data_IF_576493008557
#
_entry.id   IF_576493008557
#
_cell.length_a   1.000
_cell.length_b   1.000
_cell.length_c   1.000
_cell.angle_alpha   90.00
_cell.angle_beta   90.00
_cell.angle_gamma   90.00
#
_symmetry.space_group_name_H-M   'P 1'
#
loop_
_entity.id
_entity.type
_entity.pdbx_description
1 polymer ?
#
# COMPACT_ATOMS: atom_id res chain seq x y z
N UNK A 1 -15.29 20.75 12.18
CA UNK A 1 -13.73 21.23 11.74
C UNK A 1 -13.85 21.57 10.45
N UNK A 2 -13.33 22.85 9.77
CA UNK A 2 -13.19 22.75 8.70
C UNK A 2 -11.46 23.00 8.52
N UNK A 3 -10.83 22.35 7.65
CA UNK A 3 -9.13 22.68 7.43
C UNK A 3 -8.99 22.20 5.84
N UNK A 4 -8.38 23.21 5.57
CA UNK A 4 -7.63 23.73 4.34
C UNK A 4 -6.24 23.45 4.25
N UNK A 5 -5.42 22.35 3.09
CA UNK A 5 -4.14 22.72 3.42
C UNK A 5 -3.32 23.97 3.01
N UNK A 6 -2.51 23.98 4.07
CA UNK A 6 -1.71 24.72 4.44
C UNK A 6 -2.13 25.87 5.45
N UNK A 7 -3.39 25.87 6.56
CA UNK A 7 -3.66 26.48 7.12
C UNK A 7 -3.73 25.61 8.59
N UNK A 8 -3.68 26.21 9.44
CA UNK A 8 -3.96 25.46 10.84
C UNK A 8 -5.48 25.56 10.92
N UNK A 9 -5.70 23.91 11.54
CA UNK A 9 -6.88 23.36 11.50
C UNK A 9 -8.00 24.54 12.79
N UNK A 10 -9.17 24.59 12.20
CA UNK A 10 -10.31 25.52 13.01
C UNK A 10 -10.95 24.31 13.79
N UNK A 11 -9.93 23.95 15.55
CA UNK A 11 -10.93 23.34 15.76
C UNK A 11 -11.04 24.17 17.19
N UNK A 12 -11.40 23.84 18.46
CA UNK A 12 -11.92 24.62 20.03
C UNK A 12 -11.90 23.68 20.43
N UNK A 13 -10.65 23.01 21.69
CA UNK A 13 -10.81 21.98 22.78
C UNK A 13 -11.39 22.79 23.40
N UNK A 14 -12.42 21.49 24.94
CA UNK A 14 -12.67 22.04 25.86
C UNK A 14 -11.44 21.16 27.40
N UNK A 15 -11.52 22.59 28.10
CA UNK A 15 -10.42 21.97 28.92
C UNK A 15 -11.64 21.19 30.20
N UNK A 16 -11.24 20.17 30.36
CA UNK A 16 -12.05 19.42 31.21
C UNK A 16 -11.42 20.00 32.77
N UNK A 17 -12.03 20.37 33.95
CA UNK A 17 -12.15 21.06 34.88
C UNK A 17 -11.74 19.73 35.99
N UNK A 18 -10.33 19.66 37.15
CA UNK A 18 -10.47 18.71 37.72
C UNK A 18 -10.57 18.77 39.20
N UNK A 19 -10.94 19.89 39.65
CA UNK A 19 -11.44 20.24 40.66
C UNK A 19 -12.92 22.01 40.67
N UNK A 20 -13.65 21.79 41.32
CA UNK A 20 -14.65 22.84 41.06
C UNK A 20 -14.29 24.02 41.26
N UNK A 21 -13.48 24.51 42.24
CA UNK A 21 -12.78 25.66 42.94
C UNK A 21 -11.53 25.05 43.75
N UNK A 22 -10.77 26.23 43.59
CA UNK A 22 -9.33 25.19 44.47
C UNK A 22 -8.43 26.73 44.77
N UNK A 23 -8.48 27.05 46.01
CA UNK A 23 -7.92 28.56 46.55
C UNK A 23 -6.68 27.68 47.33
N UNK A 24 -5.00 28.33 47.17
CA UNK A 24 -4.06 27.83 47.62
C UNK A 24 -4.19 27.78 48.93
N UNK A 25 -3.80 26.87 49.65
CA UNK A 25 -3.89 26.34 51.33
C UNK A 25 -5.41 25.95 51.18
N UNK A 26 -6.38 25.64 50.87
CA UNK A 26 -7.59 25.81 50.82
C UNK A 26 -8.04 23.95 50.37
N UNK A 27 -9.08 23.47 50.97
CA UNK A 27 -8.94 22.26 50.11
C UNK A 27 -9.81 22.49 49.03
N UNK A 28 -9.45 21.40 48.21
CA UNK A 28 -10.23 22.01 46.93
C UNK A 28 -11.80 20.92 46.81
N UNK A 29 -12.41 22.06 46.33
CA UNK A 29 -14.24 21.93 46.53
C UNK A 29 -14.35 21.05 45.03
N UNK A 30 -15.23 20.06 45.42
CA UNK A 30 -15.42 19.14 44.34
C UNK A 30 -17.19 19.16 44.97
N UNK A 31 -17.83 19.49 44.49
CA UNK A 31 -19.57 19.28 43.91
C UNK A 31 -19.81 18.45 42.92
N UNK A 32 -19.77 17.30 42.65
CA UNK A 32 -20.13 16.46 41.67
C UNK A 32 -20.78 14.96 42.06
N UNK A 33 -21.83 15.06 41.19
CA UNK A 33 -22.27 13.39 41.59
C UNK A 33 -21.38 12.34 41.27
N UNK A 34 -21.15 11.08 42.48
CA UNK A 34 -20.37 10.18 42.18
C UNK A 34 -20.74 9.28 41.14
N UNK A 35 -19.10 9.02 39.99
CA UNK A 35 -19.27 8.20 39.51
C UNK A 35 -19.99 6.47 39.90
N UNK A 36 -21.15 6.36 39.20
CA UNK A 36 -21.41 4.40 39.62
C UNK A 36 -20.07 3.63 40.06
N UNK A 37 -19.83 2.51 40.32
CA UNK A 37 -18.87 2.04 40.71
C UNK A 37 -18.83 0.76 39.71
N UNK A 38 -19.29 0.92 38.86
CA UNK A 38 -19.14 -0.04 37.45
C UNK A 38 -18.58 0.33 36.45
N UNK A 39 -19.44 1.96 36.78
CA UNK A 39 -18.65 2.95 35.41
C UNK A 39 -17.30 3.16 35.54
N UNK A 40 -16.35 3.06 36.73
CA UNK A 40 -15.34 3.46 37.51
C UNK A 40 -14.32 2.88 36.52
N UNK A 41 -14.31 1.51 36.44
CA UNK A 41 -13.30 0.96 35.38
C UNK A 41 -13.23 1.12 33.66
N UNK A 42 -14.70 1.70 33.26
CA UNK A 42 -14.92 2.20 32.01
C UNK A 42 -14.25 3.68 31.46
N UNK A 43 -14.28 4.32 32.54
CA UNK A 43 -14.10 6.00 32.66
C UNK A 43 -12.71 6.11 32.42
N UNK A 44 -11.95 5.03 33.76
CA UNK A 44 -10.61 5.16 33.68
C UNK A 44 -9.88 4.63 32.21
N UNK A 45 -10.35 3.67 31.94
CA UNK A 45 -9.94 3.16 30.41
C UNK A 45 -9.70 4.30 29.51
N UNK A 46 -11.45 4.57 29.31
CA UNK A 46 -11.46 5.89 28.05
C UNK A 46 -10.23 7.18 28.61
N UNK A 47 -10.20 7.32 29.83
CA UNK A 47 -9.16 8.88 30.15
C UNK A 47 -7.79 8.19 29.83
N UNK A 48 -7.26 7.20 30.31
CA UNK A 48 -6.16 6.68 29.82
C UNK A 48 -5.52 5.83 28.39
N UNK A 49 -6.56 5.53 27.96
CA UNK A 49 -5.84 4.70 26.51
C UNK A 49 -5.88 5.81 25.31
N UNK A 50 -6.05 7.03 25.71
CA UNK A 50 -6.12 8.13 24.91
C UNK A 50 -4.32 8.41 25.10
N UNK A 51 -3.36 8.06 23.86
CA UNK A 51 -2.15 8.72 23.71
C UNK A 51 -1.77 9.90 24.43
N UNK A 52 -0.34 10.55 25.18
CA UNK A 52 -0.54 11.80 25.67
C UNK A 52 -0.03 12.70 24.62
N UNK A 53 -0.40 13.58 24.50
CA UNK A 53 -0.19 14.56 23.53
C UNK A 53 1.28 16.10 23.64
N UNK A 54 1.07 15.66 25.28
CA UNK A 54 2.14 16.44 25.97
C UNK A 54 2.67 15.85 27.40
N UNK A 55 3.93 15.32 27.19
CA UNK A 55 4.53 14.88 28.48
C UNK A 55 5.48 15.69 29.21
N UNK A 56 4.68 16.64 30.48
CA UNK A 56 5.70 17.25 31.43
C UNK A 56 7.16 16.23 32.38
N UNK A 57 7.98 17.30 32.51
CA UNK A 57 9.36 16.14 33.06
C UNK A 57 8.60 15.61 34.88
N UNK A 58 8.34 14.63 34.98
CA UNK A 58 8.24 14.02 36.14
C UNK A 58 6.88 14.25 36.93
N UNK A 59 6.59 14.29 38.39
CA UNK A 59 5.13 14.31 38.62
C UNK A 59 5.01 15.43 39.44
N UNK A 60 3.60 16.19 39.08
CA UNK A 60 3.34 17.52 40.09
C UNK A 60 2.83 16.99 41.30
N UNK A 61 2.41 17.60 41.77
CA UNK A 61 1.55 17.85 43.56
C UNK A 61 0.26 17.01 43.52
N UNK A 62 -0.23 16.36 44.05
CA UNK A 62 -1.57 16.02 44.37
C UNK A 62 -2.11 17.38 45.05
N UNK A 63 -3.20 17.61 44.61
CA UNK A 63 -3.57 18.89 45.34
C UNK A 63 -4.59 18.96 46.49
N UNK A 64 -4.97 17.54 46.91
CA UNK A 64 -5.89 16.84 47.84
C UNK A 64 -4.43 16.41 49.43
N UNK A 65 -3.38 15.70 48.57
CA UNK A 65 -2.58 15.08 49.31
C UNK A 65 -1.70 16.09 49.98
N UNK A 66 -1.01 16.55 49.15
CA UNK A 66 0.14 17.30 48.59
C UNK A 66 1.68 16.42 48.10
N UNK A 67 1.07 15.04 48.01
CA UNK A 67 2.08 14.40 47.10
C UNK A 67 2.64 14.77 46.00
N UNK A 68 3.63 14.12 45.60
CA UNK A 68 4.45 14.70 44.04
C UNK A 68 4.38 13.52 43.35
N UNK A 69 3.14 13.07 42.86
CA UNK A 69 2.84 11.43 42.30
C UNK A 69 1.82 11.62 41.10
N UNK A 70 1.10 12.85 40.72
CA UNK A 70 0.07 13.13 39.58
C UNK A 70 1.26 13.36 38.74
N UNK A 71 0.91 12.39 37.03
CA UNK A 71 1.98 12.33 36.21
C UNK A 71 1.59 13.62 35.36
N UNK A 72 2.67 14.63 35.26
CA UNK A 72 2.66 15.84 34.11
C UNK A 72 2.37 15.42 32.88
N UNK A 73 0.93 14.61 32.71
CA UNK A 73 1.09 15.14 31.30
C UNK A 73 -0.67 15.00 30.53
N UNK A 74 -0.73 15.37 29.29
CA UNK A 74 -1.90 16.21 28.55
C UNK A 74 -2.79 15.08 27.97
N UNK A 75 -3.54 14.74 27.95
CA UNK A 75 -4.52 13.62 27.16
C UNK A 75 -5.64 14.35 26.00
N UNK A 76 -6.19 13.81 24.80
CA UNK A 76 -7.00 14.31 24.43
C UNK A 76 -8.16 13.36 23.72
N UNK A 77 -9.27 14.02 23.40
CA UNK A 77 -10.40 12.57 22.58
C UNK A 77 -10.82 13.53 20.78
N UNK A 78 -10.28 14.46 21.07
CA UNK A 78 -9.92 15.63 20.05
C UNK A 78 -11.52 16.48 20.18
N UNK A 79 -12.06 16.76 21.05
CA UNK A 79 -12.90 17.48 21.40
C UNK A 79 -12.44 17.99 23.40
N UNK A 80 -12.60 17.48 24.34
CA UNK A 80 -11.80 17.69 25.26
C UNK A 80 -10.16 17.36 25.24
N UNK A 81 -9.75 18.12 26.15
CA UNK A 81 -8.23 18.10 26.88
C UNK A 81 -8.19 17.81 28.37
N UNK A 82 -7.89 17.10 28.92
CA UNK A 82 -7.60 17.00 30.03
C UNK A 82 -6.46 16.54 30.81
N UNK A 83 -6.05 16.53 32.13
CA UNK A 83 -4.89 16.39 32.68
C UNK A 83 -4.60 15.09 33.47
N UNK A 84 -3.52 14.12 33.72
CA UNK A 84 -3.79 13.09 33.79
C UNK A 84 -4.14 13.13 35.66
N UNK A 85 -4.07 13.96 35.98
CA UNK A 85 -4.52 14.39 37.13
C UNK A 85 -6.24 13.33 37.53
N UNK A 86 -6.83 13.96 36.08
CA UNK A 86 -8.41 13.22 36.00
C UNK A 86 -8.58 12.21 36.79
N UNK A 87 -8.05 10.62 35.86
CA UNK A 87 -8.47 9.61 35.96
C UNK A 87 -7.28 9.02 37.19
N UNK A 88 -6.35 10.16 37.55
CA UNK A 88 -5.74 9.57 38.85
C UNK A 88 -6.33 10.24 40.14
N UNK A 89 -6.79 10.74 40.64
CA UNK A 89 -7.79 12.08 41.32
C UNK A 89 -8.96 10.67 41.27
N UNK A 90 -9.75 10.32 40.19
CA UNK A 90 -10.91 9.18 40.00
C UNK A 90 -10.25 7.92 40.49
N UNK A 91 -9.18 7.39 40.90
CA UNK A 91 -8.88 6.73 41.07
C UNK A 91 -8.16 6.48 42.80
N UNK A 92 -7.84 7.50 43.22
CA UNK A 92 -6.93 7.74 43.92
C UNK A 92 -8.18 8.25 45.66
N UNK A 93 -8.69 9.29 44.88
CA UNK A 93 -10.05 9.97 46.32
C UNK A 93 -11.65 9.71 45.53
N UNK A 94 -11.58 8.84 44.60
CA UNK A 94 -12.73 8.93 44.25
C UNK A 94 -13.89 9.94 43.36
N UNK A 95 -12.55 10.84 43.11
CA UNK A 95 -12.92 12.21 42.38
C UNK A 95 -13.45 11.75 41.04
N UNK A 96 -15.14 12.73 41.15
CA UNK A 96 -15.79 12.18 39.74
C UNK A 96 -15.45 13.49 38.74
N UNK A 97 -15.32 12.71 37.83
CA UNK A 97 -14.81 13.79 36.18
C UNK A 97 -15.73 14.96 36.08
N UNK A 98 -15.24 16.16 35.67
CA UNK A 98 -16.69 17.26 35.51
C UNK A 98 -17.74 17.01 34.67
N UNK A 99 -18.89 16.96 35.21
CA UNK A 99 -20.26 15.83 34.95
C UNK A 99 -20.73 16.01 33.28
N UNK A 100 -20.15 17.32 32.82
CA UNK A 100 -20.26 17.59 31.02
C UNK A 100 -18.93 16.53 30.68
N UNK A 101 -17.80 16.56 31.15
CA UNK A 101 -17.18 15.59 30.18
C UNK A 101 -17.27 14.09 30.67
N UNK A 102 -17.57 14.01 32.15
CA UNK A 102 -18.65 12.67 32.22
C UNK A 102 -19.82 12.08 31.04
N UNK A 103 -20.62 13.02 30.77
CA UNK A 103 -21.58 13.01 29.83
C UNK A 103 -21.15 12.68 28.51
N UNK A 104 -20.01 13.27 28.06
CA UNK A 104 -19.45 13.16 26.57
C UNK A 104 -18.07 11.30 26.65
N UNK A 105 -18.52 11.55 27.55
CA UNK A 105 -17.84 9.57 27.89
C UNK A 105 -18.88 9.18 27.45
N UNK A 106 -19.57 8.61 28.34
CA UNK A 106 -20.83 8.26 28.19
C UNK A 106 -21.56 8.08 26.89
N UNK A 107 -22.07 9.00 26.06
CA UNK A 107 -22.09 9.21 24.93
C UNK A 107 -21.27 8.35 23.67
N UNK A 108 -19.84 8.30 23.82
CA UNK A 108 -19.17 7.73 23.12
C UNK A 108 -18.79 6.51 23.65
N UNK A 109 -19.52 5.58 24.55
CA UNK A 109 -19.95 4.30 24.92
C UNK A 109 -18.26 3.72 25.54
N UNK A 110 -17.87 4.68 26.21
CA UNK A 110 -16.56 4.56 27.22
C UNK A 110 -15.54 4.02 26.42
N UNK A 111 -15.76 4.12 25.05
CA UNK A 111 -14.51 4.12 23.92
C UNK A 111 -14.26 5.56 23.72
N UNK A 112 -12.83 5.86 23.64
CA UNK A 112 -12.27 7.31 22.88
C UNK A 112 -11.82 7.02 21.74
N UNK A 113 -12.35 8.11 20.69
CA UNK A 113 -12.20 7.71 19.14
C UNK A 113 -10.74 7.78 19.05
N UNK A 114 -10.21 7.26 17.90
CA UNK A 114 -8.86 7.73 17.16
C UNK A 114 -8.82 9.56 16.86
N UNK A 115 -7.44 9.78 17.72
CA UNK A 115 -7.57 11.06 17.39
C UNK A 115 -6.10 11.18 16.71
N UNK A 116 -6.12 11.91 15.14
CA UNK A 116 -5.50 12.48 14.40
C UNK A 116 -3.95 12.88 14.46
N UNK A 117 -3.33 12.83 14.22
CA UNK A 117 -1.73 12.89 14.76
C UNK A 117 -1.63 14.42 14.43
N UNK A 118 -2.31 15.50 13.50
CA UNK A 118 -2.66 16.75 13.73
C UNK A 118 -3.68 18.02 14.57
N UNK A 119 -4.59 17.04 14.67
CA UNK A 119 -5.62 17.41 16.08
C UNK A 119 -4.42 17.35 17.15
N UNK A 120 -3.51 16.37 17.63
CA UNK A 120 -2.90 16.04 18.86
C UNK A 120 -2.06 16.71 18.76
N UNK A 121 -1.07 17.38 17.71
CA UNK A 121 -0.55 18.53 17.45
C UNK A 121 -0.67 19.97 17.75
N UNK A 122 -2.37 20.07 17.32
CA UNK A 122 -2.56 21.25 17.47
C UNK A 122 -3.19 21.48 18.72
N UNK A 123 -3.55 20.64 19.68
CA UNK A 123 -4.17 20.46 21.03
C UNK A 123 -2.44 20.82 22.23
N UNK A 124 -1.53 20.30 21.76
CA UNK A 124 -0.27 20.38 22.16
C UNK A 124 0.33 21.82 22.07
N UNK A 125 -0.02 22.37 20.90
CA UNK A 125 0.21 23.76 20.77
C UNK A 125 -0.65 24.71 21.61
N UNK A 126 -1.67 24.89 21.38
CA UNK A 126 -2.84 25.45 22.68
C UNK A 126 -2.29 25.42 23.61
N UNK A 127 -1.86 23.78 24.35
CA UNK A 127 -1.43 24.04 25.83
C UNK A 127 -0.06 24.37 26.32
N UNK A 128 0.99 24.67 24.60
CA UNK A 128 1.64 25.55 24.85
C UNK A 128 2.13 27.05 25.14
N UNK A 129 1.05 27.05 24.56
CA UNK A 129 0.66 28.85 24.01
C UNK A 129 1.38 28.95 22.25
N UNK A 130 2.03 28.04 21.96
CA UNK A 130 2.66 27.91 20.67
C UNK A 130 1.85 28.55 19.39
N UNK A 131 2.27 28.66 18.39
CA UNK A 131 1.60 28.67 16.67
C UNK A 131 1.01 27.33 16.63
N UNK A 132 -0.19 27.14 15.96
CA UNK A 132 -0.92 26.09 15.89
C UNK A 132 0.17 25.56 14.25
N UNK A 133 0.10 24.30 14.22
CA UNK A 133 0.92 23.57 13.50
C UNK A 133 -0.26 23.64 12.10
N UNK A 134 0.23 24.31 10.30
CA UNK A 134 -0.39 24.03 9.46
C UNK A 134 -0.37 22.67 9.10
N UNK A 135 -1.60 22.36 8.55
CA UNK A 135 -2.17 21.38 8.30
C UNK A 135 -1.29 21.13 6.57
N UNK A 136 -0.69 19.82 6.69
CA UNK A 136 -0.07 19.02 4.88
C UNK A 136 -1.13 18.47 4.39
N UNK A 137 -0.62 18.23 3.27
CA UNK A 137 -1.74 17.59 2.00
C UNK A 137 -1.66 16.22 2.28
N UNK A 138 -0.70 15.56 3.64
CA UNK A 138 -1.31 13.51 3.92
C UNK A 138 -1.95 13.90 5.17
N UNK A 139 -1.76 14.89 5.50
CA UNK A 139 -2.74 15.39 7.35
C UNK A 139 -4.10 15.57 6.66
N UNK A 140 -4.68 16.11 5.32
CA UNK A 140 -5.87 16.36 5.22
C UNK A 140 -6.74 15.54 3.74
N UNK A 141 -6.09 15.10 3.50
CA UNK A 141 -6.46 14.31 1.91
C UNK A 141 -6.08 12.87 1.84
N UNK A 142 -6.93 12.27 0.97
CA UNK A 142 -6.91 10.77 0.19
C UNK A 142 -5.53 10.74 0.25
N UNK A 143 -5.06 9.31 0.87
CA UNK A 143 -3.38 8.97 0.51
C UNK A 143 -3.29 8.66 -0.53
N UNK A 144 -2.59 8.46 -1.47
CA UNK A 144 -2.26 7.17 -2.68
C UNK A 144 -3.00 6.00 -2.17
N UNK A 145 -2.79 5.46 -1.21
CA UNK A 145 -3.21 4.40 -0.53
C UNK A 145 -5.12 4.10 -0.76
N UNK A 146 -5.72 5.59 -0.21
CA UNK A 146 -7.19 5.72 -0.22
C UNK A 146 -7.44 5.66 -1.50
N UNK A 147 -7.06 6.41 -2.58
CA UNK A 147 -7.31 6.28 -3.63
C UNK A 147 -7.06 5.09 -4.08
N UNK A 148 -5.70 4.18 -4.27
CA UNK A 148 -6.16 3.08 -4.86
C UNK A 148 -7.02 2.36 -4.24
N UNK A 149 -7.07 1.94 -3.07
CA UNK A 149 -8.64 1.56 -2.17
C UNK A 149 -9.96 1.77 -3.17
N UNK A 150 -9.85 3.00 -3.18
CA UNK A 150 -11.31 3.82 -3.66
C UNK A 150 -11.08 3.06 -5.21
N UNK A 151 -10.44 3.14 -6.09
CA UNK A 151 -10.30 2.31 -7.48
C UNK A 151 -10.32 1.21 -7.47
N UNK A 152 -10.30 -0.09 -6.26
CA UNK A 152 -10.35 -1.32 -6.28
C UNK A 152 -11.89 -1.52 -6.51
N UNK A 153 -13.18 -0.80 -6.28
CA UNK A 153 -14.57 -0.98 -6.29
C UNK A 153 -15.00 0.06 -7.18
N UNK A 154 -14.59 1.28 -7.48
CA UNK A 154 -15.36 1.70 -8.37
C UNK A 154 -14.51 2.09 -9.63
N UNK A 155 -15.71 1.65 -10.57
CA UNK A 155 -15.28 1.56 -12.19
C UNK A 155 -14.97 2.70 -12.82
N UNK A 156 -15.45 3.70 -12.67
CA UNK A 156 -15.02 5.07 -13.06
C UNK A 156 -15.13 6.27 -12.04
N UNK A 157 -14.01 6.29 -11.01
CA UNK A 157 -13.53 7.50 -10.59
C UNK A 157 -12.90 8.72 -11.27
N UNK A 158 -13.54 9.72 -10.47
CA UNK A 158 -13.11 10.67 -11.70
C UNK A 158 -11.90 11.27 -10.87
N UNK A 159 -11.15 11.62 -11.39
CA UNK A 159 -9.72 11.69 -10.52
C UNK A 159 -8.88 13.14 -11.19
N UNK A 160 -8.59 14.07 -10.66
CA UNK A 160 -7.97 15.02 -11.09
C UNK A 160 -6.41 14.88 -11.79
N UNK A 161 -6.10 15.45 -12.44
CA UNK A 161 -5.02 15.09 -13.47
C UNK A 161 -3.81 14.43 -12.91
N UNK A 162 -3.26 15.64 -11.66
CA UNK A 162 -2.05 15.37 -10.95
C UNK A 162 -2.32 13.60 -10.05
N UNK A 163 -3.32 13.55 -9.58
CA UNK A 163 -3.36 11.84 -9.08
C UNK A 163 -3.65 10.90 -9.98
N UNK A 164 -4.28 11.21 -11.36
CA UNK A 164 -4.40 10.12 -12.54
C UNK A 164 -2.76 9.99 -13.14
N UNK A 165 -2.28 10.86 -12.79
CA UNK A 165 -0.85 10.38 -13.64
C UNK A 165 0.44 9.65 -13.03
N UNK A 166 0.00 9.79 -11.24
CA UNK A 166 0.43 9.36 -10.07
C UNK A 166 0.01 7.82 -9.74
N UNK A 167 -1.44 7.69 -10.23
CA UNK A 167 -1.75 5.95 -10.54
C UNK A 167 -1.58 5.48 -12.34
N UNK A 168 -1.15 6.00 -13.05
CA UNK A 168 -0.66 5.82 -13.99
C UNK A 168 1.19 5.53 -14.06
N UNK A 169 1.28 6.17 -13.29
CA UNK A 169 2.78 6.00 -12.73
C UNK A 169 3.18 4.57 -11.78
N UNK A 170 1.66 4.33 -11.28
CA UNK A 170 2.13 3.15 -10.17
C UNK A 170 1.91 1.74 -11.18
N UNK A 171 0.96 2.16 -11.75
CA UNK A 171 0.36 1.16 -12.88
C UNK A 171 1.37 0.40 -13.29
N UNK A 172 2.09 1.36 -14.41
CA UNK A 172 3.52 0.67 -15.29
C UNK A 172 4.33 0.27 -14.13
N UNK A 173 4.83 0.68 -13.13
CA UNK A 173 5.69 0.20 -12.14
C UNK A 173 5.36 -1.48 -11.34
N UNK A 174 3.52 -1.93 -11.48
CA UNK A 174 3.13 -2.93 -10.90
C UNK A 174 3.65 -4.11 -11.83
N UNK A 175 3.22 -3.44 -13.17
CA UNK A 175 3.50 -4.37 -14.51
C UNK A 175 4.76 -4.29 -14.71
N UNK A 176 5.88 -4.06 -14.11
CA UNK A 176 7.21 -4.17 -14.55
C UNK A 176 7.87 -3.33 -15.57
N UNK A 177 7.02 -2.21 -15.90
CA UNK A 177 8.03 -1.61 -16.91
C UNK A 177 8.98 -0.18 -16.56
N UNK A 178 9.82 -0.85 -17.33
CA UNK A 178 11.56 0.06 -16.47
C UNK A 178 11.30 1.61 -16.57
N UNK A 179 11.41 2.16 -15.51
CA UNK A 179 11.49 3.81 -15.66
C UNK A 179 11.86 4.16 -16.65
N UNK A 180 13.35 3.73 -17.18
CA UNK A 180 13.67 4.61 -18.32
C UNK A 180 13.23 4.49 -19.69
N UNK A 181 12.15 3.37 -19.95
CA UNK A 181 11.10 3.47 -20.99
C UNK A 181 10.21 4.30 -20.90
N UNK A 182 10.08 5.37 -20.19
CA UNK A 182 8.89 6.19 -20.01
C UNK A 182 9.47 7.68 -19.28
N UNK A 183 8.63 8.55 -19.76
CA UNK A 183 8.63 9.85 -18.65
C UNK A 183 6.88 10.61 -18.60
N UNK A 184 7.04 10.88 -17.32
CA UNK A 184 5.63 11.47 -17.15
C UNK A 184 5.92 12.98 -16.35
N UNK A 185 5.22 14.30 -17.24
CA UNK A 185 5.55 15.25 -17.30
C UNK A 185 6.93 15.63 -16.99
N UNK A 186 8.01 15.14 -18.30
CA UNK A 186 9.08 15.55 -18.41
C UNK A 186 9.32 14.57 -19.64
N UNK A 187 10.84 14.52 -20.33
CA UNK A 187 11.35 14.54 -21.79
C UNK A 187 12.34 13.67 -21.46
N UNK A 188 12.87 12.86 -22.47
CA UNK A 188 13.90 11.92 -22.35
C UNK A 188 13.94 11.65 -23.56
N UNK A 189 15.02 11.20 -24.28
CA UNK A 189 15.63 10.51 -25.30
C UNK A 189 15.01 9.08 -25.24
N UNK A 190 14.68 7.90 -26.11
CA UNK A 190 14.90 6.76 -26.06
C UNK A 190 13.65 6.02 -25.24
N UNK A 191 12.56 7.02 -24.43
CA UNK A 191 11.61 6.64 -23.99
C UNK A 191 10.45 7.65 -24.63
N UNK A 192 8.95 6.66 -24.20
CA UNK A 192 7.71 7.62 -24.35
C UNK A 192 7.61 8.38 -23.46
N UNK A 193 7.61 9.57 -23.70
CA UNK A 193 6.67 10.66 -22.76
C UNK A 193 5.47 10.55 -22.86
N UNK A 194 5.14 11.19 -21.30
CA UNK A 194 3.62 11.70 -21.39
C UNK A 194 3.78 13.55 -20.99
N UNK A 195 2.88 14.55 -21.49
CA UNK A 195 3.58 15.53 -21.27
C UNK A 195 2.03 16.81 -21.60
N UNK A 196 1.72 17.19 -20.79
CA UNK A 196 1.06 18.67 -20.79
C UNK A 196 1.31 20.00 -21.74
N UNK A 197 0.91 20.17 -23.31
CA UNK A 197 1.31 21.04 -23.81
C UNK A 197 0.60 21.87 -24.32
N UNK A 198 0.82 22.78 -25.06
CA UNK A 198 -0.35 24.09 -26.03
C UNK A 198 -1.52 23.55 -26.42
N UNK A 199 -1.07 22.11 -26.97
CA UNK A 199 -2.30 21.12 -27.53
C UNK A 199 -3.24 20.26 -26.87
N UNK A 200 -3.05 20.42 -25.96
CA UNK A 200 -3.62 19.28 -24.28
C UNK A 200 -2.63 18.54 -24.27
N UNK A 201 -2.67 17.27 -24.72
CA UNK A 201 -1.89 15.95 -23.66
C UNK A 201 -1.24 15.55 -24.76
N UNK A 202 0.23 15.45 -24.81
CA UNK A 202 0.65 14.69 -25.74
C UNK A 202 1.74 13.27 -25.53
N UNK A 203 1.23 12.54 -26.04
CA UNK A 203 2.70 10.86 -25.94
C UNK A 203 2.91 10.67 -27.07
N UNK A 204 4.78 10.83 -26.71
CA UNK A 204 4.86 10.30 -27.90
C UNK A 204 6.65 10.02 -27.87
N UNK A 205 7.07 8.71 -28.50
CA UNK A 205 8.50 8.42 -28.38
C UNK A 205 9.47 10.04 -28.27
N UNK A 206 10.45 10.68 -28.04
CA UNK A 206 11.54 10.98 -28.16
C UNK A 206 12.61 10.81 -28.18
N UNK A 207 13.41 11.12 -29.38
CA UNK A 207 15.01 11.05 -29.95
C UNK A 207 15.20 12.24 -30.66
N UNK A 208 16.62 12.51 -29.99
CA UNK A 208 17.28 13.77 -30.39
C UNK A 208 16.59 14.94 -29.92
N UNK A 209 15.48 14.81 -28.51
CA UNK A 209 14.88 15.53 -28.45
C UNK A 209 13.45 16.16 -28.78
N UNK A 210 13.32 15.32 -29.86
CA UNK A 210 12.14 15.71 -30.62
C UNK A 210 11.10 14.62 -30.41
N UNK A 211 9.73 14.93 -30.47
CA UNK A 211 8.91 13.76 -30.61
C UNK A 211 8.67 13.15 -32.24
N UNK A 212 8.62 11.88 -32.13
CA UNK A 212 8.67 11.32 -33.24
C UNK A 212 7.69 10.66 -34.05
N UNK A 213 6.72 10.09 -32.82
CA UNK A 213 5.37 9.47 -32.85
C UNK A 213 4.43 10.08 -31.68
N UNK A 214 4.29 11.42 -32.38
CA UNK A 214 3.49 11.86 -31.19
C UNK A 214 1.53 12.25 -31.77
N UNK A 215 1.41 11.54 -30.38
CA UNK A 215 -0.02 11.53 -30.65
C UNK A 215 -0.87 12.52 -29.41
N UNK A 216 -1.86 13.42 -29.67
CA UNK A 216 -2.39 14.05 -28.93
C UNK A 216 -3.67 14.05 -28.33
N UNK A 217 -4.17 14.74 -27.49
CA UNK A 217 -5.25 14.74 -26.72
C UNK A 217 -5.77 15.68 -25.76
N UNK A 218 -7.43 15.47 -25.67
CA UNK A 218 -8.00 17.11 -25.10
C UNK A 218 -7.83 16.26 -23.73
N UNK A 219 -7.65 15.05 -23.00
CA UNK A 219 -8.08 15.00 -21.54
C UNK A 219 -6.79 13.94 -21.56
N UNK A 220 -6.86 14.19 -20.23
CA UNK A 220 -5.40 13.63 -19.52
C UNK A 220 -5.50 11.91 -19.37
N UNK A 221 -6.69 11.87 -19.16
CA UNK A 221 -7.03 10.36 -19.49
C UNK A 221 -6.54 9.42 -20.32
N UNK A 222 -7.50 10.02 -21.53
CA UNK A 222 -7.13 9.61 -22.77
C UNK A 222 -5.59 9.20 -23.29
N UNK A 223 -4.61 10.32 -22.76
CA UNK A 223 -3.08 10.42 -22.84
C UNK A 223 -3.16 8.82 -22.01
N UNK A 224 -3.00 8.62 -20.71
CA UNK A 224 -2.52 8.22 -19.68
C UNK A 224 -2.77 6.48 -20.26
N UNK A 225 -3.93 6.23 -20.44
CA UNK A 225 -4.91 4.96 -21.23
C UNK A 225 -3.87 4.63 -22.47
N UNK A 226 -3.74 5.59 -23.36
CA UNK A 226 -2.96 5.09 -24.98
C UNK A 226 -1.60 5.35 -24.43
N UNK A 227 -0.57 5.67 -22.99
CA UNK A 227 0.43 5.53 -23.18
C UNK A 227 0.74 4.38 -22.26
N UNK A 228 -0.11 3.73 -21.60
CA UNK A 228 -0.27 2.55 -20.88
C UNK A 228 -0.62 1.65 -21.77
N UNK A 229 -1.13 1.34 -22.85
CA UNK A 229 -1.21 0.65 -23.84
C UNK A 229 -0.82 0.99 -24.64
N UNK A 230 0.29 0.94 -25.01
CA UNK A 230 1.67 1.94 -25.69
C UNK A 230 2.83 0.99 -25.19
N UNK A 231 2.79 0.87 -23.78
CA UNK A 231 4.19 0.36 -23.28
C UNK A 231 3.43 -1.37 -23.29
N UNK A 232 2.51 -1.54 -22.54
CA UNK A 232 1.84 -2.71 -22.36
C UNK A 232 1.28 -3.82 -23.68
N UNK A 233 1.06 -3.42 -24.97
CA UNK A 233 0.85 -4.16 -26.17
C UNK A 233 2.51 -4.55 -26.12
N UNK A 234 3.53 -4.20 -26.63
CA UNK A 234 4.65 -4.64 -27.14
C UNK A 234 5.89 -4.63 -26.17
N UNK A 235 6.29 -6.45 -25.73
CA UNK A 235 7.18 -6.65 -24.52
C UNK A 235 8.50 -5.76 -24.51
N UNK A 236 8.77 -5.51 -25.76
CA UNK A 236 10.04 -4.68 -25.98
C UNK A 236 10.27 -3.20 -25.36
N UNK A 237 9.42 -2.48 -25.15
CA UNK A 237 8.63 -1.20 -25.38
C UNK A 237 8.52 -0.94 -23.46
N UNK A 238 8.65 -2.09 -22.64
CA UNK A 238 8.71 -2.61 -21.51
C UNK A 238 10.00 -1.87 -20.94
N UNK A 239 10.51 -2.34 -21.71
CA UNK A 239 12.19 -2.60 -21.51
C UNK A 239 13.05 -1.47 -22.24
N UNK A 240 12.48 -0.48 -22.49
CA UNK A 240 13.05 0.33 -23.96
C UNK A 240 14.07 -0.23 -25.03
N UNK A 241 13.61 -1.25 -25.42
CA UNK A 241 14.45 -1.90 -25.93
C UNK A 241 15.78 -3.17 -25.95
N UNK A 242 15.60 -2.68 -24.49
CA UNK A 242 16.84 -3.25 -24.10
C UNK A 242 16.77 -4.73 -23.37
N UNK A 243 18.00 -5.85 -23.73
CA UNK A 243 17.68 -7.07 -23.06
C UNK A 243 17.52 -6.80 -21.49
N UNK A 244 16.85 -7.96 -20.82
CA UNK A 244 16.79 -8.20 -19.72
C UNK A 244 18.52 -8.54 -19.17
N UNK A 245 19.03 -7.94 -18.41
CA UNK A 245 20.44 -9.02 -17.78
C UNK A 245 19.95 -10.29 -17.74
N UNK A 246 21.39 -10.85 -18.08
CA UNK A 246 20.68 -12.16 -17.41
C UNK A 246 21.13 -12.52 -16.26
N UNK A 247 20.32 -12.70 -15.06
CA UNK A 247 20.57 -12.69 -13.90
C UNK A 247 21.66 -14.03 -13.73
N UNK A 248 22.35 -13.61 -12.28
CA UNK A 248 23.45 -13.92 -11.73
C UNK A 248 22.58 -15.71 -11.31
N UNK A 249 23.29 -16.53 -10.83
CA UNK A 249 22.81 -17.69 -10.27
C UNK A 249 22.21 -17.09 -8.50
N UNK A 250 22.91 -16.73 -7.91
CA UNK A 250 22.63 -16.48 -7.09
C UNK A 250 21.75 -14.90 -6.65
N UNK A 251 21.36 -14.27 -8.02
CA UNK A 251 19.69 -13.54 -7.79
C UNK A 251 18.87 -14.98 -8.24
N UNK A 252 18.91 -15.85 -9.05
CA UNK A 252 17.61 -16.64 -9.24
C UNK A 252 18.04 -17.41 -8.40
N UNK A 253 18.42 -17.75 -7.11
CA UNK A 253 18.50 -18.79 -6.13
C UNK A 253 17.12 -17.93 -5.29
N UNK A 254 17.29 -16.32 -5.40
CA UNK A 254 15.92 -16.00 -4.17
C UNK A 254 14.56 -15.88 -5.12
N UNK A 255 14.08 -16.66 -6.49
CA UNK A 255 13.19 -16.64 -6.45
C UNK A 255 12.28 -17.84 -6.62
N UNK A 256 10.87 -17.53 -6.04
CA UNK A 256 9.84 -17.84 -5.25
C UNK A 256 9.83 -19.36 -6.27
N UNK A 257 10.24 -20.06 -7.07
CA UNK A 257 9.74 -21.08 -7.60
C UNK A 257 10.97 -21.53 -8.79
N UNK A 258 11.45 -22.51 -8.06
CA UNK A 258 12.50 -23.05 -9.26
C UNK A 258 12.53 -24.27 -9.59
N UNK A 259 12.84 -24.57 -10.74
CA UNK A 259 12.93 -25.99 -11.52
C UNK A 259 13.57 -26.85 -10.96
N UNK A 260 12.28 -27.86 -10.87
CA UNK A 260 12.60 -29.50 -10.30
C UNK A 260 13.87 -30.13 -10.90
N UNK A 261 14.19 -31.28 -9.93
CA UNK A 261 15.86 -31.57 -10.73
C UNK A 261 15.41 -32.60 -12.20
N UNK A 262 16.56 -32.24 -13.23
CA UNK A 262 16.72 -32.45 -14.57
C UNK A 262 15.65 -31.55 -15.55
N UNK A 263 15.12 -30.28 -14.70
CA UNK A 263 14.92 -29.63 -15.36
C UNK A 263 15.71 -28.62 -16.25
N UNK A 264 15.98 -27.55 -17.01
CA UNK A 264 16.42 -26.47 -17.53
C UNK A 264 16.86 -25.46 -16.31
N UNK A 265 17.40 -24.69 -15.68
CA UNK A 265 18.09 -23.89 -14.30
C UNK A 265 17.15 -22.33 -15.85
N UNK A 266 16.96 -21.80 -14.54
CA UNK A 266 16.19 -20.57 -14.86
C UNK A 266 17.34 -19.27 -15.66
N UNK A 267 18.59 -19.48 -15.64
CA UNK A 267 19.57 -19.26 -16.50
C UNK A 267 19.08 -19.07 -18.28
N UNK A 268 18.64 -20.19 -18.60
CA UNK A 268 18.09 -20.16 -19.96
C UNK A 268 16.54 -19.73 -20.36
N UNK A 269 15.87 -18.92 -19.32
CA UNK A 269 14.56 -18.02 -19.59
C UNK A 269 15.68 -16.51 -19.75
N UNK A 270 14.96 -15.60 -20.59
CA UNK A 270 15.52 -14.51 -20.38
C UNK A 270 13.73 -13.88 -20.39
N UNK A 271 13.97 -12.07 -20.12
CA UNK A 271 12.75 -11.88 -19.56
C UNK A 271 11.74 -12.45 -18.43
N UNK A 272 12.34 -12.95 -17.55
CA UNK A 272 11.53 -13.38 -16.44
C UNK A 272 10.74 -12.33 -15.47
N UNK A 273 9.33 -13.03 -15.22
CA UNK A 273 8.18 -12.50 -14.41
C UNK A 273 7.37 -13.76 -13.99
N UNK A 274 7.11 -13.00 -12.79
CA UNK A 274 5.64 -13.47 -12.13
C UNK A 274 4.90 -13.76 -12.57
N UNK A 275 3.69 -14.10 -13.00
CA UNK A 275 2.56 -14.37 -13.50
C UNK A 275 1.52 -14.87 -13.19
N UNK A 276 0.30 -14.78 -12.95
CA UNK A 276 -0.87 -15.75 -12.75
C UNK A 276 -1.60 -16.14 -13.84
N UNK A 277 -1.50 -17.74 -14.21
CA UNK A 277 -2.09 -17.94 -15.24
C UNK A 277 -3.64 -18.46 -14.82
N UNK A 278 -4.68 -18.25 -15.96
CA UNK A 278 -6.24 -18.24 -15.38
C UNK A 278 -6.64 -20.03 -14.87
N UNK A 279 -7.34 -19.98 -14.47
CA UNK A 279 -8.24 -21.39 -15.12
C UNK A 279 -8.61 -21.72 -16.30
N UNK A 280 -8.44 -22.75 -16.83
CA UNK A 280 -9.01 -22.90 -18.38
C UNK A 280 -8.12 -22.74 -19.43
N UNK A 281 -6.41 -22.33 -19.04
CA UNK A 281 -5.21 -22.06 -20.02
C UNK A 281 -5.10 -23.58 -19.90
N UNK A 282 -4.64 -23.63 -21.16
CA UNK A 282 -3.90 -25.05 -21.52
C UNK A 282 -2.43 -24.39 -21.92
N UNK A 283 -1.60 -25.62 -21.66
CA UNK A 283 -0.47 -25.36 -21.42
C UNK A 283 0.40 -26.98 -22.22
N UNK A 284 1.37 -26.65 -22.80
CA UNK A 284 2.29 -27.74 -23.44
C UNK A 284 3.60 -28.26 -22.61
N UNK A 285 3.69 -29.23 -22.50
CA UNK A 285 4.84 -30.32 -21.37
C UNK A 285 5.41 -31.08 -22.73
N UNK A 286 7.09 -31.01 -22.75
CA UNK A 286 7.87 -31.83 -23.49
C UNK A 286 8.59 -32.29 -22.23
N UNK A 287 8.61 -33.89 -22.02
CA UNK A 287 9.03 -34.64 -20.82
C UNK A 287 8.06 -35.38 -20.29
N UNK A 288 8.32 -35.95 -19.33
CA UNK A 288 7.75 -36.93 -17.81
C UNK A 288 7.01 -35.86 -16.82
N UNK A 289 6.12 -35.94 -16.20
CA UNK A 289 5.49 -35.74 -15.23
C UNK A 289 6.27 -34.96 -13.68
N UNK A 290 7.82 -35.66 -13.25
CA UNK A 290 8.22 -35.13 -12.55
C UNK A 290 8.71 -33.70 -12.40
N UNK A 291 8.63 -33.04 -14.13
CA UNK A 291 9.29 -31.75 -14.18
C UNK A 291 8.35 -30.97 -13.44
N UNK A 292 8.20 -29.85 -13.79
CA UNK A 292 7.26 -28.58 -13.82
C UNK A 292 7.48 -27.57 -14.88
N UNK A 293 8.44 -27.70 -15.83
CA UNK A 293 8.69 -26.63 -17.01
C UNK A 293 7.43 -26.80 -18.06
N UNK A 294 6.75 -26.13 -18.60
CA UNK A 294 5.46 -26.03 -19.50
C UNK A 294 5.70 -24.96 -20.28
N UNK A 295 5.54 -24.86 -21.72
CA UNK A 295 5.43 -23.81 -22.49
C UNK A 295 4.10 -23.56 -22.63
N UNK A 296 3.51 -22.41 -23.64
CA UNK A 296 2.65 -21.64 -24.37
C UNK A 296 2.26 -23.48 -25.26
N UNK A 297 1.05 -23.37 -25.29
CA UNK A 297 0.04 -24.36 -26.19
C UNK A 297 0.26 -25.07 -27.53
N UNK A 298 1.11 -23.73 -28.31
CA UNK A 298 1.44 -23.33 -29.45
C UNK A 298 2.79 -23.32 -29.68
N UNK A 299 3.86 -23.68 -28.65
CA UNK A 299 5.35 -23.68 -28.59
C UNK A 299 5.92 -24.98 -29.67
N UNK A 300 6.41 -24.47 -30.37
CA UNK A 300 7.21 -25.31 -31.17
C UNK A 300 8.38 -26.21 -30.76
N UNK A 301 8.58 -27.83 -30.76
CA UNK A 301 9.98 -28.25 -29.96
C UNK A 301 11.18 -27.23 -30.19
N UNK A 302 11.62 -26.74 -31.39
CA UNK A 302 12.69 -26.34 -31.35
C UNK A 302 13.22 -25.22 -31.03
N UNK A 303 11.83 -24.27 -30.17
CA UNK A 303 11.64 -22.94 -29.60
C UNK A 303 12.00 -23.34 -28.18
N UNK A 304 12.04 -24.69 -28.09
CA UNK A 304 11.70 -24.82 -26.37
C UNK A 304 13.11 -24.65 -25.91
N UNK A 305 13.99 -24.84 -26.69
CA UNK A 305 15.86 -25.28 -26.25
C UNK A 305 15.81 -26.29 -25.41
N UNK A 306 15.09 -27.63 -25.53
CA UNK A 306 14.75 -28.66 -24.38
C UNK A 306 15.80 -29.81 -25.35
N UNK A 307 16.59 -30.82 -25.28
CA UNK A 307 16.87 -32.09 -25.59
C UNK A 307 16.08 -32.86 -26.28
N UNK A 308 16.53 -33.52 -27.28
CA UNK A 308 15.55 -33.98 -28.62
C UNK A 308 14.75 -35.35 -27.83
N UNK A 309 15.09 -36.03 -26.45
CA UNK A 309 14.66 -36.43 -26.32
C UNK A 309 13.37 -36.77 -25.80
N UNK A 310 13.05 -35.26 -25.19
CA UNK A 310 11.69 -34.41 -24.78
C UNK A 310 10.90 -34.78 -25.36
N UNK A 311 11.03 -34.63 -27.08
CA UNK A 311 9.76 -34.31 -27.88
C UNK A 311 8.72 -35.53 -27.97
N UNK A 312 9.30 -36.52 -27.59
CA UNK A 312 8.77 -37.57 -28.03
C UNK A 312 7.70 -37.68 -26.58
N UNK A 313 8.01 -37.21 -25.24
CA UNK A 313 6.49 -36.76 -23.98
C UNK A 313 6.14 -35.42 -24.81
N UNK A 314 5.28 -35.73 -25.52
CA UNK A 314 4.61 -34.03 -25.78
C UNK A 314 3.14 -34.31 -25.20
N UNK A 315 2.84 -33.09 -24.13
CA UNK A 315 1.46 -33.87 -23.51
C UNK A 315 0.72 -32.18 -23.16
N UNK A 316 -0.46 -31.96 -23.17
CA UNK A 316 -1.05 -31.00 -22.64
C UNK A 316 -1.77 -31.12 -21.22
N UNK A 317 -2.08 -29.75 -20.51
CA UNK A 317 -2.39 -29.83 -19.33
C UNK A 317 -2.95 -28.57 -19.52
N UNK A 318 -4.90 -28.51 -18.75
CA UNK A 318 -5.31 -27.75 -18.63
C UNK A 318 -5.68 -27.19 -17.30
N UNK A 319 -5.24 -25.80 -17.13
CA UNK A 319 -5.75 -25.14 -15.59
C UNK A 319 -6.75 -25.54 -14.94
N UNK A 320 -6.70 -26.18 -13.80
CA UNK A 320 -8.35 -25.98 -13.47
C UNK A 320 -8.97 -24.89 -12.11
N UNK A 321 -7.32 -24.38 -11.66
CA UNK A 321 -7.76 -23.26 -10.77
C UNK A 321 -6.40 -22.27 -11.54
N UNK A 322 -6.75 -20.75 -10.88
CA UNK A 322 -5.55 -20.01 -11.36
C UNK A 322 -4.02 -20.44 -10.53
N UNK A 323 -3.04 -19.97 -11.49
CA UNK A 323 -1.86 -20.65 -10.71
C UNK A 323 -0.78 -19.55 -10.85
N UNK A 324 0.05 -19.30 -10.04
CA UNK A 324 0.88 -18.39 -9.76
C UNK A 324 2.12 -18.83 -10.29
N UNK A 325 2.97 -17.95 -11.74
CA UNK A 325 4.12 -19.40 -12.15
C UNK A 325 4.83 -18.47 -12.70
N UNK A 326 6.47 -18.48 -12.93
CA UNK A 326 7.32 -18.18 -13.53
C UNK A 326 7.44 -18.14 -15.44
N UNK A 327 7.16 -16.59 -15.63
CA UNK A 327 6.89 -16.61 -17.24
C UNK A 327 8.39 -16.73 -17.50
N UNK A 328 8.94 -17.58 -18.60
CA UNK A 328 10.31 -16.76 -19.70
C UNK A 328 10.29 -16.91 -20.68
N UNK A 329 11.09 -16.65 -21.21
CA UNK A 329 11.46 -16.62 -23.11
C UNK A 329 12.97 -17.46 -22.97
N UNK A 330 12.88 -18.78 -23.50
CA UNK A 330 13.37 -19.40 -23.79
C UNK A 330 14.81 -18.87 -24.52
N UNK A 331 15.98 -19.06 -24.12
CA UNK A 331 17.02 -18.43 -25.01
C UNK A 331 17.66 -19.83 -25.71
N UNK A 332 18.69 -19.25 -27.05
CA UNK A 332 18.58 -20.00 -27.83
C UNK A 332 20.28 -21.03 -26.97
N UNK A 333 20.06 -22.46 -27.07
CA UNK A 333 20.85 -23.12 -26.61
C UNK A 333 21.25 -24.57 -27.26
N UNK A 334 21.90 -25.33 -27.69
CA UNK A 334 22.42 -26.48 -28.40
C UNK A 334 21.24 -26.86 -29.67
N UNK A 335 22.20 -25.23 -30.40
CA UNK A 335 21.72 -25.27 -32.18
C UNK A 335 20.18 -25.44 -32.59
N UNK A 336 19.33 -25.24 -30.62
CA UNK A 336 18.29 -24.47 -31.14
C UNK A 336 17.87 -22.91 -31.12
N UNK A 337 16.87 -22.86 -31.68
CA UNK A 337 16.69 -20.92 -31.62
C UNK A 337 16.50 -20.05 -30.35
N UNK A 338 15.87 -21.45 -29.31
CA UNK A 338 14.95 -20.77 -28.36
C UNK A 338 13.68 -19.93 -29.35
N UNK A 339 13.12 -19.02 -27.97
CA UNK A 339 11.72 -18.60 -28.27
C UNK A 339 10.43 -18.68 -27.74
N UNK A 340 10.40 -19.69 -27.55
CA UNK A 340 9.29 -20.07 -26.90
C UNK A 340 9.01 -19.89 -25.22
N UNK A 341 7.73 -19.13 -25.40
CA UNK A 341 6.79 -18.91 -23.75
C UNK A 341 7.08 -19.76 -23.30
N UNK A 342 7.45 -19.53 -22.25
CA UNK A 342 7.91 -21.07 -20.95
C UNK A 342 7.32 -20.01 -19.74
N UNK A 343 7.30 -21.20 -18.95
CA UNK A 343 6.38 -21.51 -17.70
C UNK A 343 7.26 -22.33 -16.74
N UNK A 344 7.52 -22.12 -15.44
CA UNK A 344 8.22 -22.87 -14.49
C UNK A 344 6.76 -22.91 -13.60
N UNK A 345 6.30 -24.07 -12.96
CA UNK A 345 5.24 -24.21 -12.51
C UNK A 345 5.64 -24.28 -10.73
N UNK A 346 5.17 -24.13 -9.63
CA UNK A 346 5.47 -24.28 -8.71
C UNK A 346 5.56 -25.97 -7.83
N UNK A 347 4.87 -26.76 -8.51
CA UNK A 347 5.33 -27.98 -8.20
C UNK A 347 5.43 -28.76 -9.87
N UNK A 348 6.15 -30.33 -9.51
CA UNK A 348 5.99 -31.31 -10.75
C UNK A 348 4.48 -31.82 -11.48
N UNK A 349 4.85 -31.51 -12.41
CA UNK A 349 3.56 -32.11 -13.32
C UNK A 349 2.63 -32.78 -12.26
N UNK A 350 2.66 -33.87 -11.48
CA UNK A 350 2.42 -35.30 -11.18
C UNK A 350 1.50 -35.00 -9.93
N UNK A 351 1.99 -33.87 -9.07
CA UNK A 351 1.59 -32.89 -7.99
C UNK A 351 0.32 -32.60 -8.04
N UNK A 352 0.28 -31.23 -9.26
CA UNK A 352 -0.40 -30.33 -9.69
C UNK A 352 -1.74 -31.52 -10.34
N UNK A 353 -1.85 -32.65 -10.66
CA UNK A 353 -2.37 -33.31 -11.52
C UNK A 353 -3.38 -34.40 -10.09
N UNK A 354 -2.33 -34.53 -9.38
CA UNK A 354 -2.83 -35.15 -7.96
C UNK A 354 -3.54 -34.26 -6.85
N UNK A 355 -3.56 -33.08 -6.74
CA UNK A 355 -4.04 -31.89 -6.20
C UNK A 355 -5.25 -30.92 -7.03
N UNK A 356 -5.36 -31.64 -7.83
CA UNK A 356 -6.46 -31.45 -8.83
C UNK A 356 -6.02 -29.97 -9.52
N UNK A 357 -5.05 -29.34 -9.48
CA UNK A 357 -4.68 -27.93 -10.29
C UNK A 357 -4.55 -28.05 -11.52
N UNK A 358 -4.24 -29.09 -12.06
CA UNK A 358 -4.33 -29.37 -13.88
C UNK A 358 -5.01 -30.54 -13.88
N UNK A 359 -5.46 -30.84 -14.93
CA UNK A 359 -5.76 -31.70 -16.17
C UNK A 359 -4.89 -32.04 -17.20
N UNK A 360 -4.90 -33.67 -17.43
CA UNK A 360 -4.96 -33.82 -18.69
C UNK A 360 -6.02 -33.50 -19.74
N UNK A 361 -4.89 -32.57 -20.85
CA UNK A 361 -5.71 -31.64 -21.58
C UNK A 361 -6.00 -32.46 -23.67
N UNK A 362 -6.68 -33.35 -23.71
CA UNK A 362 -6.98 -34.39 -25.13
C UNK A 362 -7.64 -32.85 -26.04
N UNK A 363 -7.08 -32.03 -26.64
CA UNK A 363 -8.44 -31.15 -27.16
C UNK A 363 -8.22 -31.49 -29.12
#
# INVERSE_FOLDING_TARGET
MDATAGRPLAVTFRHARVVDAHRPGEAPAVDRPPVPEDEIPLVLRYLERQPAVLVGSGFGPDVFSGEADVPESYHTDGTWVWHASVPHYLRKHGTPPEPEFLAHIRAQGFQPPYVDKLIRRTAAADLLGRPRPRADARDLGPTSGDVAAALETQTDPKLEDPALLVVLAQRLGEEGVWPEAYRIAARADHAWCLNATERGWEVAWYENSVPVEASYFDQAQDAAQFLLGTLLLHPARRTAGQETPLETSAELADWPIQPTEGEPPLTLLRNKRIVRLGAGTVVLRFGGESGNLVHHDEARFPTTSLPIERERQERKYRLCRPLSVILGIAVPWANLPGGAVSYVLPKAIRDHVADGSLERFVG
#
